data_IF_382283795957
#
_entry.id   IF_382283795957
#
_cell.length_a   1.000
_cell.length_b   1.000
_cell.length_c   1.000
_cell.angle_alpha   90.00
_cell.angle_beta   90.00
_cell.angle_gamma   90.00
#
_symmetry.space_group_name_H-M   'P 1'
#
loop_
_entity.id
_entity.type
_entity.pdbx_description
1 polymer ?
#
# COMPACT_ATOMS: atom_id res chain seq x y z
N UNK A 1 17.98 -42.03 -14.39
CA UNK A 1 17.31 -41.34 -13.21
C UNK A 1 16.36 -42.36 -12.34
N UNK A 2 16.55 -42.43 -11.33
CA UNK A 2 16.26 -43.30 -10.03
C UNK A 2 14.51 -43.31 -10.05
N UNK A 3 13.92 -43.91 -10.14
CA UNK A 3 11.75 -43.52 -9.65
C UNK A 3 11.82 -43.77 -8.63
N UNK A 4 11.24 -42.44 -8.00
CA UNK A 4 10.94 -42.25 -6.22
C UNK A 4 10.49 -43.45 -5.91
N UNK A 5 10.68 -43.84 -4.49
CA UNK A 5 9.94 -44.45 -3.48
C UNK A 5 8.51 -44.31 -3.77
N UNK A 6 7.78 -45.35 -3.45
CA UNK A 6 6.15 -45.13 -3.32
C UNK A 6 5.87 -44.41 -2.01
N UNK A 7 6.23 -44.69 -1.07
CA UNK A 7 6.21 -43.61 -0.21
C UNK A 7 6.74 -41.72 0.08
N UNK A 8 7.70 -41.57 -1.00
CA UNK A 8 8.12 -40.22 -1.63
C UNK A 8 7.32 -40.26 -2.13
N UNK A 9 6.52 -40.58 -3.29
CA UNK A 9 5.73 -40.44 -4.29
C UNK A 9 4.39 -40.15 -3.44
N UNK A 10 3.54 -40.72 -2.56
CA UNK A 10 2.39 -40.45 -1.46
C UNK A 10 2.80 -39.07 -0.44
N UNK A 11 3.75 -38.83 -0.34
CA UNK A 11 4.29 -37.93 0.46
C UNK A 11 4.12 -36.96 -0.30
N UNK A 12 4.77 -36.68 -1.53
CA UNK A 12 4.78 -35.64 -2.15
C UNK A 12 3.38 -35.08 -2.72
N UNK A 13 2.37 -36.56 -3.38
CA UNK A 13 1.14 -35.99 -3.50
C UNK A 13 0.50 -35.56 -2.38
N UNK A 14 0.96 -35.52 -1.71
CA UNK A 14 -0.23 -34.76 0.05
C UNK A 14 0.03 -33.81 -0.11
N UNK A 15 1.67 -33.78 0.14
CA UNK A 15 2.20 -32.41 0.72
C UNK A 15 2.18 -31.26 -0.76
N UNK A 16 2.43 -31.25 -1.61
CA UNK A 16 2.32 -30.70 -2.57
C UNK A 16 1.05 -29.92 -2.65
N UNK A 17 -0.04 -30.32 -3.05
CA UNK A 17 -1.15 -29.69 -2.96
C UNK A 17 -1.35 -28.94 -2.03
N UNK A 18 -1.54 -29.34 -0.42
CA UNK A 18 -0.99 -28.91 0.24
C UNK A 18 -0.66 -27.17 0.57
N UNK A 19 0.64 -27.43 0.21
CA UNK A 19 1.89 -26.41 -0.05
C UNK A 19 1.34 -25.59 -1.53
N UNK A 20 1.11 -26.05 -2.71
CA UNK A 20 1.10 -25.87 -3.55
C UNK A 20 -0.64 -24.28 -3.46
N UNK A 21 -1.82 -25.21 -3.18
CA UNK A 21 -2.57 -24.92 -2.82
C UNK A 21 -3.14 -24.17 -1.77
N UNK A 22 -2.33 -24.42 -0.38
CA UNK A 22 -2.24 -23.39 0.86
C UNK A 22 -1.66 -22.74 0.82
N UNK A 23 -0.18 -22.58 0.04
CA UNK A 23 0.51 -21.12 -0.07
C UNK A 23 0.33 -20.12 -1.43
N UNK A 24 -0.35 -20.64 -2.30
CA UNK A 24 -0.25 -19.96 -3.02
C UNK A 24 -1.94 -19.35 -3.58
N UNK A 25 -2.88 -20.06 -2.68
CA UNK A 25 -4.41 -19.74 -2.87
C UNK A 25 -4.92 -19.15 -2.15
N UNK A 26 -4.31 -19.61 -0.91
CA UNK A 26 -4.70 -18.72 0.37
C UNK A 26 -3.60 -17.65 1.10
N UNK A 27 -4.51 -16.13 0.50
CA UNK A 27 -4.46 -15.33 1.27
C UNK A 27 -4.43 -15.36 2.71
N UNK A 28 -3.68 -14.53 3.53
CA UNK A 28 -3.73 -15.13 4.96
C UNK A 28 -4.59 -14.09 5.53
N UNK A 29 -5.35 -13.38 4.74
CA UNK A 29 -6.59 -12.54 4.62
C UNK A 29 -7.45 -13.10 3.64
N UNK A 30 -8.75 -13.74 3.78
CA UNK A 30 -9.77 -14.12 2.70
C UNK A 30 -10.26 -13.30 2.13
N UNK A 31 -10.27 -13.07 0.86
CA UNK A 31 -10.05 -11.25 0.32
C UNK A 31 -9.54 -10.58 -0.07
N UNK A 32 -9.66 -9.31 -0.80
CA UNK A 32 -9.52 -8.24 -0.93
C UNK A 32 -8.55 -7.19 0.45
N UNK A 33 -7.47 -6.04 0.88
CA UNK A 33 -7.35 -4.94 1.88
C UNK A 33 -7.54 -4.21 1.19
N UNK A 34 -8.62 -3.06 1.54
CA UNK A 34 -8.77 -1.84 0.78
C UNK A 34 -9.64 -1.47 1.95
N UNK A 35 -10.52 -0.21 1.06
CA UNK A 35 -10.76 1.17 1.87
C UNK A 35 -12.00 0.28 3.42
N UNK A 36 -12.84 -0.39 3.19
CA UNK A 36 -14.22 -0.92 3.90
C UNK A 36 -13.18 -1.38 4.92
N UNK A 37 -11.84 -2.75 5.09
CA UNK A 37 -11.17 -3.12 5.83
C UNK A 37 -9.59 -2.75 6.37
N UNK A 38 -9.33 -1.83 5.73
CA UNK A 38 -7.84 -1.76 5.86
C UNK A 38 -7.33 -1.15 7.38
N UNK A 39 -8.16 -0.75 7.90
CA UNK A 39 -8.27 -0.51 9.40
C UNK A 39 -7.71 -2.11 10.50
N UNK A 40 -9.16 -2.71 10.09
CA UNK A 40 -8.70 -3.86 10.77
C UNK A 40 -7.30 -4.88 9.97
N UNK A 41 -7.16 -4.76 8.78
CA UNK A 41 -5.63 -5.35 8.83
C UNK A 41 -4.90 -4.97 9.68
N UNK A 42 -4.57 -3.65 9.68
CA UNK A 42 -3.71 -2.87 10.22
C UNK A 42 -3.69 -3.15 11.66
N UNK A 43 -4.73 -3.03 12.60
CA UNK A 43 -4.90 -3.52 13.59
C UNK A 43 -4.35 -5.09 14.08
N UNK A 44 -5.09 -6.13 12.91
CA UNK A 44 -4.56 -7.46 13.13
C UNK A 44 -3.52 -7.75 13.16
N UNK A 45 -2.67 -6.83 12.25
CA UNK A 45 -1.26 -7.23 11.89
C UNK A 45 -0.19 -6.82 12.77
N UNK A 46 -0.65 -5.33 13.56
CA UNK A 46 0.10 -5.04 14.73
C UNK A 46 0.13 -5.73 16.14
N UNK A 47 -1.33 -6.04 16.28
CA UNK A 47 -1.16 -7.44 17.25
C UNK A 47 -0.96 -8.62 17.23
N UNK A 48 -1.36 -8.73 15.90
CA UNK A 48 -0.14 -10.26 16.09
C UNK A 48 1.29 -10.04 16.30
N UNK A 49 2.14 -8.87 15.15
CA UNK A 49 3.24 -8.80 15.35
C UNK A 49 3.70 -8.38 16.78
N UNK A 50 3.09 -7.54 17.79
CA UNK A 50 3.24 -7.34 19.48
C UNK A 50 3.28 -8.46 20.15
N UNK A 51 2.10 -9.52 19.76
CA UNK A 51 2.04 -10.55 20.27
C UNK A 51 2.84 -11.89 20.04
N UNK A 52 3.38 -11.80 19.39
CA UNK A 52 4.78 -12.70 18.63
C UNK A 52 5.91 -12.20 19.00
N UNK A 53 6.47 -10.99 19.49
CA UNK A 53 7.15 -9.87 19.91
C UNK A 53 7.26 -10.68 22.01
N UNK A 54 6.09 -10.11 22.32
CA UNK A 54 5.84 -10.51 23.57
C UNK A 54 6.39 -11.95 23.97
N UNK A 55 5.73 -13.21 23.28
CA UNK A 55 6.05 -14.02 23.33
C UNK A 55 7.65 -14.21 23.26
N UNK A 56 8.30 -14.04 22.07
CA UNK A 56 9.20 -14.43 22.16
C UNK A 56 10.42 -13.87 23.54
N UNK A 57 10.14 -12.14 23.77
CA UNK A 57 10.59 -11.99 25.12
C UNK A 57 10.66 -12.43 26.29
N UNK A 58 9.34 -13.00 25.96
CA UNK A 58 8.80 -13.19 27.56
C UNK A 58 9.27 -14.77 28.00
N UNK A 59 9.49 -15.42 26.47
CA UNK A 59 10.01 -17.13 26.75
C UNK A 59 11.32 -17.39 26.62
N UNK A 60 12.31 -16.08 25.99
CA UNK A 60 13.49 -16.07 25.78
C UNK A 60 14.27 -16.75 27.21
N UNK A 61 14.24 -16.13 28.31
CA UNK A 61 15.20 -16.06 29.54
C UNK A 61 14.65 -17.46 29.95
N UNK A 62 13.20 -18.35 29.72
CA UNK A 62 13.15 -19.34 30.33
C UNK A 62 14.38 -20.41 29.30
N UNK A 63 14.07 -20.61 27.81
CA UNK A 63 14.43 -21.29 27.15
C UNK A 63 16.17 -21.23 27.37
N UNK A 64 16.82 -20.07 27.67
CA UNK A 64 18.08 -19.58 28.05
C UNK A 64 18.42 -20.54 29.35
N UNK A 65 17.98 -20.12 30.24
CA UNK A 65 18.21 -21.05 31.20
C UNK A 65 17.91 -22.39 31.21
N UNK A 66 17.07 -23.08 30.60
CA UNK A 66 17.01 -24.41 30.38
C UNK A 66 18.03 -24.69 29.80
N UNK A 67 18.69 -24.20 28.58
CA UNK A 67 19.64 -24.99 27.55
C UNK A 67 21.34 -24.81 28.65
N UNK A 68 21.12 -23.78 29.32
CA UNK A 68 22.09 -23.80 30.50
C UNK A 68 22.55 -25.08 31.62
N UNK A 69 21.19 -25.52 32.14
CA UNK A 69 21.35 -26.26 33.02
C UNK A 69 21.33 -27.84 32.56
N UNK A 70 22.53 -28.43 32.73
CA UNK A 70 22.62 -29.45 31.90
C UNK A 70 21.80 -30.94 32.86
N UNK A 71 21.13 -30.38 33.72
CA UNK A 71 20.45 -31.42 34.30
C UNK A 71 18.67 -30.98 34.40
N UNK A 72 18.06 -29.90 33.36
CA UNK A 72 17.22 -29.99 32.86
C UNK A 72 16.79 -30.37 31.68
N UNK A 73 15.72 -31.14 32.32
CA UNK A 73 14.93 -31.56 30.87
C UNK A 73 14.04 -30.57 29.77
N UNK A 74 14.11 -29.98 29.15
CA UNK A 74 13.59 -29.23 28.01
C UNK A 74 12.91 -29.79 26.56
N UNK A 75 11.66 -29.47 27.17
CA UNK A 75 10.92 -30.07 26.21
C UNK A 75 10.49 -28.86 25.13
N UNK A 76 10.89 -29.74 23.58
CA UNK A 76 11.39 -29.46 22.33
C UNK A 76 10.39 -28.20 22.07
N UNK A 77 9.09 -28.48 22.30
CA UNK A 77 7.95 -27.50 21.94
C UNK A 77 8.61 -25.97 22.56
N UNK A 78 9.44 -25.47 23.30
CA UNK A 78 9.54 -24.53 23.72
C UNK A 78 10.64 -24.02 22.97
N UNK A 79 11.43 -24.70 22.29
CA UNK A 79 12.31 -24.16 21.39
C UNK A 79 11.55 -23.83 19.84
N UNK A 80 10.59 -24.88 19.90
CA UNK A 80 10.05 -24.47 18.48
C UNK A 80 9.01 -23.14 18.57
N UNK A 81 8.30 -23.12 19.90
CA UNK A 81 7.53 -22.04 19.97
C UNK A 81 8.49 -20.77 20.15
N UNK A 82 9.28 -20.51 20.50
CA UNK A 82 10.76 -19.54 20.65
C UNK A 82 11.20 -19.05 18.76
N UNK A 83 11.23 -19.96 18.10
CA UNK A 83 11.53 -20.16 16.44
C UNK A 83 10.56 -19.35 15.98
N UNK A 84 9.21 -19.77 15.92
CA UNK A 84 7.99 -19.47 15.65
C UNK A 84 7.96 -17.84 16.14
N UNK A 85 7.55 -17.46 17.22
CA UNK A 85 7.53 -16.07 18.15
C UNK A 85 8.78 -15.11 17.56
N UNK A 86 9.64 -15.55 17.29
CA UNK A 86 10.86 -15.00 16.35
C UNK A 86 10.51 -14.70 15.12
N UNK A 87 10.51 -15.47 14.16
CA UNK A 87 10.22 -15.44 12.86
C UNK A 87 9.12 -14.71 12.71
N UNK A 88 7.89 -15.09 13.07
CA UNK A 88 6.19 -14.36 12.75
C UNK A 88 6.19 -12.99 13.53
N UNK A 89 7.02 -12.90 14.80
CA UNK A 89 6.16 -11.89 15.64
C UNK A 89 7.47 -10.66 14.72
N UNK A 90 8.42 -10.99 14.54
CA UNK A 90 9.62 -9.91 14.12
C UNK A 90 9.28 -9.39 12.32
N UNK A 91 8.69 -10.28 11.67
CA UNK A 91 8.54 -10.17 10.12
C UNK A 91 6.94 -9.62 10.12
N UNK A 92 6.18 -10.09 10.99
CA UNK A 92 5.06 -9.42 10.99
C UNK A 92 4.77 -8.22 11.82
N UNK A 93 5.98 -7.65 12.46
CA UNK A 93 5.95 -6.36 13.05
C UNK A 93 6.96 -5.69 11.97
N UNK A 94 8.04 -5.76 11.42
CA UNK A 94 8.38 -5.11 10.39
C UNK A 94 7.36 -4.93 9.26
N UNK A 95 6.63 -5.81 8.73
CA UNK A 95 5.78 -5.59 7.41
C UNK A 95 4.21 -4.25 8.32
N UNK A 96 4.03 -4.70 9.84
CA UNK A 96 3.49 -3.64 10.19
C UNK A 96 3.91 -1.73 10.00
N UNK A 97 4.84 -1.77 10.60
CA UNK A 97 6.07 -1.12 10.43
C UNK A 97 6.61 -0.18 9.01
N UNK A 98 5.88 -0.99 7.74
CA UNK A 98 5.98 -0.61 6.47
C UNK A 98 4.87 0.23 6.23
N UNK A 99 3.19 -0.58 6.53
CA UNK A 99 2.49 -0.45 6.66
C UNK A 99 1.83 1.16 7.06
N UNK A 100 2.36 1.27 8.21
CA UNK A 100 2.51 2.54 9.08
C UNK A 100 3.12 3.56 8.42
N UNK A 101 3.79 3.51 8.36
CA UNK A 101 4.78 4.14 6.89
C UNK A 101 3.43 4.69 5.13
N UNK A 102 2.77 3.97 5.22
CA UNK A 102 2.48 4.33 4.00
C UNK A 102 0.66 4.88 4.51
N UNK A 103 0.38 4.50 5.82
CA UNK A 103 -0.67 5.69 6.34
C UNK A 103 -0.25 6.76 6.55
N UNK A 104 1.17 6.56 6.86
CA UNK A 104 1.44 7.98 7.09
C UNK A 104 1.75 9.04 6.33
N UNK A 105 2.02 8.70 5.08
CA UNK A 105 2.16 9.37 4.12
C UNK A 105 0.70 9.41 2.73
N UNK A 106 -0.15 8.74 3.45
CA UNK A 106 -1.72 8.34 2.78
C UNK A 106 -1.35 7.94 0.97
N UNK A 107 -0.87 6.79 1.51
CA UNK A 107 -0.53 6.64 -0.29
C UNK A 107 -0.80 4.69 0.05
N UNK A 108 -1.35 3.99 -1.07
CA UNK A 108 -1.61 2.48 -0.70
C UNK A 108 -0.19 1.70 -1.53
N UNK A 109 -0.37 0.29 -1.16
CA UNK A 109 0.97 -0.50 -1.57
C UNK A 109 0.77 -0.54 -3.03
N UNK A 110 -0.30 -0.42 -3.61
CA UNK A 110 -0.19 -0.25 -5.33
C UNK A 110 0.57 1.02 -5.94
N UNK A 111 0.10 2.30 -4.98
CA UNK A 111 0.31 3.83 -5.42
C UNK A 111 2.10 3.75 -5.16
N UNK A 112 1.89 3.07 -3.90
CA UNK A 112 3.68 2.85 -3.39
C UNK A 112 4.98 2.14 -4.63
N UNK A 113 4.16 1.25 -4.76
CA UNK A 113 4.42 0.27 -6.12
C UNK A 113 5.04 0.79 -7.60
N UNK A 114 3.88 1.86 -7.96
CA UNK A 114 3.41 2.05 -8.82
C UNK A 114 4.55 2.64 -9.37
N UNK A 115 5.11 2.16 -11.24
CA UNK A 115 6.36 2.90 -11.86
C UNK A 115 5.66 3.58 -12.97
N UNK A 116 4.48 3.32 -12.82
CA UNK A 116 3.67 4.22 -14.15
C UNK A 116 3.21 5.21 -14.08
N UNK A 117 2.92 6.86 -14.95
CA UNK A 117 2.70 8.18 -14.72
C UNK A 117 1.04 7.73 -14.39
N UNK A 118 0.89 8.59 -13.60
CA UNK A 118 -1.01 9.00 -13.42
C UNK A 118 -1.32 10.13 -14.56
N UNK A 119 -2.30 9.79 -15.54
CA UNK A 119 -3.26 11.04 -16.21
C UNK A 119 -4.17 11.26 -15.30
N UNK A 120 -4.26 12.75 -14.72
CA UNK A 120 -5.44 12.90 -14.48
C UNK A 120 -6.14 14.00 -14.94
N UNK A 121 -7.86 13.71 -15.17
CA UNK A 121 -8.41 14.67 -15.65
C UNK A 121 -8.43 15.72 -14.83
N UNK A 122 -8.30 17.32 -15.26
CA UNK A 122 -8.89 18.29 -14.63
C UNK A 122 -9.87 18.81 -15.17
N UNK A 123 -11.42 19.04 -14.83
CA UNK A 123 -11.83 19.90 -15.11
C UNK A 123 -12.17 20.95 -14.78
N UNK A 124 -12.54 22.46 -15.81
CA UNK A 124 -12.49 23.44 -15.44
C UNK A 124 -13.66 23.74 -15.00
N UNK A 125 -14.77 23.35 -15.64
CA UNK A 125 -16.22 23.57 -15.15
C UNK A 125 -17.25 22.48 -15.25
N UNK A 126 -18.33 22.48 -15.11
CA UNK A 126 -18.79 21.07 -15.12
C UNK A 126 -20.09 20.58 -15.93
N UNK A 127 -19.60 21.49 -17.38
CA UNK A 127 -20.19 20.87 -18.96
C UNK A 127 -19.01 19.43 -19.03
N UNK A 128 -18.11 19.10 -18.71
CA UNK A 128 -17.79 17.46 -18.78
C UNK A 128 -16.83 17.81 -20.02
N UNK A 129 -16.90 18.77 -20.72
CA UNK A 129 -16.14 18.79 -21.87
C UNK A 129 -14.92 20.30 -22.07
N UNK A 130 -15.08 20.65 -20.85
CA UNK A 130 -13.73 21.58 -20.73
C UNK A 130 -12.99 21.26 -19.60
N UNK A 131 -11.78 20.25 -20.45
CA UNK A 131 -11.09 19.47 -19.29
C UNK A 131 -9.61 19.77 -19.89
N UNK A 132 -8.54 19.23 -19.01
CA UNK A 132 -6.98 18.94 -19.70
C UNK A 132 -6.98 17.77 -18.95
N UNK A 133 -6.04 16.97 -19.64
CA UNK A 133 -5.14 15.88 -19.21
C UNK A 133 -3.44 15.92 -18.77
N UNK A 134 -3.53 15.94 -17.50
CA UNK A 134 -2.12 16.34 -17.23
C UNK A 134 -1.74 15.16 -16.57
N UNK A 135 -0.62 14.37 -16.99
CA UNK A 135 0.28 13.07 -16.72
C UNK A 135 1.07 13.60 -15.49
N UNK A 136 1.43 12.74 -14.08
CA UNK A 136 1.97 13.24 -13.21
C UNK A 136 2.91 12.21 -12.66
N UNK A 137 3.78 12.37 -12.66
CA UNK A 137 4.70 11.01 -11.92
C UNK A 137 4.61 10.05 -10.85
N UNK A 138 4.75 9.00 -10.47
CA UNK A 138 4.34 8.08 -9.21
C UNK A 138 4.77 8.69 -8.06
N UNK A 139 6.10 9.67 -8.42
CA UNK A 139 6.39 9.87 -6.97
C UNK A 139 6.15 11.23 -6.28
N UNK A 140 4.98 11.77 -6.95
CA UNK A 140 4.22 12.79 -6.32
C UNK A 140 3.20 12.03 -5.49
N UNK A 141 3.49 12.07 -3.88
CA UNK A 141 2.46 11.40 -3.17
C UNK A 141 0.89 12.78 -3.30
N UNK A 142 0.38 11.78 -4.17
CA UNK A 142 -1.24 12.44 -4.45
C UNK A 142 -2.40 12.88 -3.38
N UNK A 143 -2.03 12.43 -2.44
CA UNK A 143 -3.04 12.01 -1.13
C UNK A 143 -2.21 12.48 -0.13
N UNK A 144 -0.73 12.83 0.07
CA UNK A 144 -0.19 13.36 1.49
C UNK A 144 -0.34 14.41 1.79
N UNK A 145 -1.45 14.28 3.28
CA UNK A 145 -1.33 15.90 3.62
C UNK A 145 -0.42 15.94 5.32
N UNK A 146 -0.88 16.37 6.02
CA UNK A 146 0.02 16.30 7.40
C UNK A 146 -0.26 14.67 8.06
N UNK A 147 0.78 14.11 8.53
CA UNK A 147 0.95 12.80 9.02
C UNK A 147 -0.37 12.65 10.19
N UNK A 148 -0.55 13.62 10.52
CA UNK A 148 -2.15 13.56 11.86
C UNK A 148 -3.47 13.33 11.04
N UNK A 149 -3.57 13.80 9.92
CA UNK A 149 -4.85 13.61 8.62
C UNK A 149 -4.53 12.80 8.38
N UNK A 150 -3.60 11.98 8.11
CA UNK A 150 -3.28 10.91 7.07
C UNK A 150 -3.75 10.07 8.07
N UNK A 151 -3.41 9.66 9.27
CA UNK A 151 -3.61 8.82 10.21
C UNK A 151 -5.13 8.55 10.59
N UNK A 152 -5.77 9.87 10.74
CA UNK A 152 -7.06 9.93 10.86
C UNK A 152 -7.94 9.54 9.81
N UNK A 153 -7.39 9.13 8.82
CA UNK A 153 -8.43 9.59 7.46
C UNK A 153 -8.62 7.87 7.64
N UNK A 154 -7.55 7.34 8.70
CA UNK A 154 -7.59 5.58 8.04
C UNK A 154 -8.37 4.98 9.69
N UNK A 155 -7.80 5.54 10.65
CA UNK A 155 -8.30 5.20 12.37
C UNK A 155 -9.55 5.92 12.57
N UNK A 156 -9.83 7.04 12.38
CA UNK A 156 -10.81 8.27 12.35
C UNK A 156 -10.96 8.93 13.65
N UNK A 157 -11.50 9.76 14.05
CA UNK A 157 -10.96 10.65 14.92
C UNK A 157 -10.87 10.44 16.77
N UNK A 158 -11.06 9.30 16.75
CA UNK A 158 -11.39 8.94 18.25
C UNK A 158 -9.85 7.97 18.94
N UNK A 159 -9.45 8.34 19.88
CA UNK A 159 -8.08 7.70 20.09
C UNK A 159 -8.51 7.01 20.44
N UNK A 160 -9.34 6.10 20.96
CA UNK A 160 -9.63 5.14 21.80
C UNK A 160 -10.09 3.73 20.35
N UNK A 161 -10.62 4.39 19.22
CA UNK A 161 -11.27 3.89 18.49
C UNK A 161 -9.85 3.48 17.84
N UNK A 162 -8.88 4.22 17.61
CA UNK A 162 -7.70 3.85 16.83
C UNK A 162 -7.07 2.20 17.01
N UNK A 163 -7.33 1.81 18.39
CA UNK A 163 -6.77 0.32 18.97
C UNK A 163 -7.96 -0.37 18.78
N UNK A 164 -9.36 0.10 18.57
CA UNK A 164 -10.45 -1.12 18.24
C UNK A 164 -10.59 -1.36 17.23
N UNK A 165 -11.05 -2.70 16.38
CA UNK A 165 -11.76 -3.33 15.57
C UNK A 165 -13.09 -2.60 15.51
N UNK A 166 -13.47 -1.67 15.33
CA UNK A 166 -15.16 -1.25 15.53
C UNK A 166 -15.85 -0.37 14.69
N UNK A 167 -15.12 0.35 13.92
CA UNK A 167 -15.45 1.29 12.82
C UNK A 167 -14.19 1.64 11.97
N UNK A 168 -14.71 1.25 10.72
CA UNK A 168 -13.74 1.90 9.41
C UNK A 168 -13.00 3.64 9.69
N UNK A 169 -12.43 3.77 8.66
CA UNK A 169 -11.52 5.03 8.77
C UNK A 169 -12.71 5.88 7.91
N UNK A 170 -12.03 7.04 7.87
CA UNK A 170 -13.19 8.45 7.09
C UNK A 170 -13.51 8.68 5.52
N UNK A 171 -14.23 8.78 5.56
CA UNK A 171 -14.93 8.86 3.56
C UNK A 171 -15.85 8.10 3.56
N UNK A 172 -15.74 7.72 1.96
CA UNK A 172 -16.92 6.77 1.25
C UNK A 172 -16.12 6.38 0.53
N UNK A 173 -14.95 6.19 0.33
CA UNK A 173 -14.34 5.41 -0.71
C UNK A 173 -13.91 5.24 -1.96
N UNK A 174 -14.94 6.19 -2.32
CA UNK A 174 -15.02 6.80 -3.56
C UNK A 174 -14.06 8.05 -3.98
N UNK A 175 -14.10 9.27 -3.33
CA UNK A 175 -13.44 10.59 -3.17
C UNK A 175 -12.57 10.53 -2.26
N UNK A 176 -11.15 10.66 -2.26
CA UNK A 176 -10.10 11.19 -1.43
C UNK A 176 -9.41 12.61 -1.55
N UNK A 177 -9.51 13.19 -0.73
CA UNK A 177 -8.80 15.13 -0.67
C UNK A 177 -7.41 14.69 -1.04
N UNK A 178 -7.21 15.59 -2.17
CA UNK A 178 -6.16 15.94 -2.72
C UNK A 178 -5.22 16.38 -1.51
N UNK A 179 -3.82 16.33 -1.92
CA UNK A 179 -2.40 17.41 -1.22
C UNK A 179 -2.92 18.37 -1.58
N UNK A 180 -2.95 19.87 -0.68
CA UNK A 180 -3.35 20.86 -1.29
C UNK A 180 -1.98 21.46 -2.06
N UNK A 181 -1.05 21.05 -2.06
CA UNK A 181 0.71 21.63 -3.06
C UNK A 181 0.00 20.60 -4.47
N UNK A 182 -0.40 19.34 -4.29
CA UNK A 182 -0.51 18.81 -5.19
C UNK A 182 -1.82 18.99 -6.23
N UNK A 183 -3.02 19.53 -5.83
CA UNK A 183 -3.86 19.99 -6.39
C UNK A 183 -3.47 21.30 -6.76
N UNK A 184 -3.13 22.39 -6.58
CA UNK A 184 -2.21 23.63 -6.98
C UNK A 184 -1.31 23.82 -8.02
N UNK A 185 -0.45 22.42 -8.04
CA UNK A 185 0.54 22.13 -8.93
C UNK A 185 -0.25 21.58 -10.28
N UNK A 186 -0.82 20.81 -10.03
CA UNK A 186 -1.75 20.06 -11.25
C UNK A 186 -2.81 20.74 -12.19
N UNK A 187 -3.59 21.89 -11.31
CA UNK A 187 -4.42 22.41 -12.36
C UNK A 187 -3.27 23.87 -12.74
N UNK A 188 -2.23 24.70 -11.95
CA UNK A 188 -1.16 25.02 -12.94
C UNK A 188 -0.56 24.43 -13.90
N UNK A 189 -0.29 23.33 -14.11
CA UNK A 189 0.03 22.67 -15.04
C UNK A 189 -1.05 22.65 -16.72
N UNK A 190 -2.35 21.94 -16.01
CA UNK A 190 -3.43 22.21 -16.82
C UNK A 190 -3.16 23.78 -17.40
N UNK A 191 -3.92 24.31 -16.96
CA UNK A 191 -3.22 26.22 -17.29
C UNK A 191 -2.88 25.78 -18.32
N UNK A 192 -1.74 25.67 -17.84
CA UNK A 192 -0.22 26.26 -18.71
C UNK A 192 -0.21 25.29 -19.91
N UNK A 193 -0.25 23.79 -19.85
CA UNK A 193 -0.60 23.11 -21.28
C UNK A 193 -1.88 23.43 -21.73
N UNK A 194 -3.45 24.36 -21.99
CA UNK A 194 -3.51 25.29 -22.24
C UNK A 194 -3.80 26.22 -22.89
N UNK A 195 -2.99 26.75 -22.26
CA UNK A 195 -2.36 28.09 -22.76
C UNK A 195 -1.57 27.94 -23.66
N UNK A 196 -0.36 27.27 -23.77
CA UNK A 196 0.42 27.41 -24.68
C UNK A 196 -0.41 26.42 -26.39
N UNK A 197 -1.39 25.41 -25.87
CA UNK A 197 -1.79 25.48 -26.89
C UNK A 197 -2.52 26.13 -28.06
N UNK A 198 -3.17 27.12 -26.63
CA UNK A 198 -3.91 28.09 -27.54
C UNK A 198 -3.08 29.26 -28.69
N UNK A 199 -2.10 29.23 -27.57
CA UNK A 199 -1.17 30.34 -28.46
C UNK A 199 -0.54 29.71 -29.75
N UNK A 200 -0.07 28.47 -29.82
CA UNK A 200 0.42 27.87 -30.62
C UNK A 200 -0.92 27.76 -32.11
N UNK A 201 -2.02 27.77 -31.70
CA UNK A 201 -3.31 27.77 -33.01
C UNK A 201 -3.30 28.90 -33.04
N UNK A 202 -2.80 30.30 -32.46
CA UNK A 202 -3.06 31.65 -32.82
C UNK A 202 -1.81 31.43 -33.91
N UNK A 203 -0.74 31.44 -33.22
CA UNK A 203 0.64 31.71 -34.26
C UNK A 203 0.57 31.17 -35.66
N UNK A 204 -0.44 29.42 -35.64
CA UNK A 204 -0.54 28.54 -37.18
C UNK A 204 -1.52 29.61 -37.93
N UNK A 205 -2.51 30.01 -37.34
CA UNK A 205 -3.82 30.89 -37.88
C UNK A 205 -3.00 31.76 -38.58
N UNK A 206 -2.47 33.12 -37.63
CA UNK A 206 -1.71 33.99 -38.18
C UNK A 206 -0.78 34.03 -39.39
N UNK A 207 0.26 32.95 -39.55
CA UNK A 207 0.91 32.66 -40.47
C UNK A 207 0.69 32.58 -41.48
N UNK A 208 -1.06 31.57 -41.27
CA UNK A 208 -1.20 30.74 -42.96
C UNK A 208 -1.99 32.51 -43.35
N UNK A 209 -2.83 33.17 -42.67
CA UNK A 209 -3.32 34.41 -43.34
C UNK A 209 -2.10 35.78 -43.81
N UNK A 210 -0.47 35.19 -43.32
CA UNK A 210 -0.20 36.43 -44.08
C UNK A 210 0.56 35.56 -45.45
N UNK A 211 0.57 34.10 -45.42
CA UNK A 211 1.32 33.49 -46.75
C UNK A 211 -0.11 33.55 -47.90
N UNK A 212 -1.19 33.72 -47.12
CA UNK A 212 -2.74 33.73 -48.28
C UNK A 212 -2.86 35.42 -48.56
N UNK A 213 -1.83 36.34 -48.46
CA UNK A 213 -1.95 37.54 -48.72
C UNK A 213 -0.93 37.66 -50.11
N UNK A 214 -1.77 38.10 -51.27
CA UNK A 214 -1.16 38.40 -52.70
C UNK A 214 -0.17 39.38 -52.21
N UNK A 215 1.15 38.87 -52.89
CA UNK A 215 1.95 40.22 -52.98
C UNK A 215 1.53 41.00 -54.51
N UNK A 216 0.93 42.41 -54.35
CA UNK A 216 0.76 43.29 -54.58
C UNK A 216 2.00 43.88 -55.12
N UNK A 217 2.36 43.71 -56.36
CA UNK A 217 3.43 44.31 -57.09
C UNK A 217 2.92 45.43 -58.08
#
# INVERSE_FOLDING_TARGET
MAKPSPIASKVAGIILPFVVFGLLAYSWVSGCVGFGNYKFFFLFTSYTGIYGLWVFVTTLPLVVRGLQDMNADLDPQWIVLIILAFVFGFTVLGFTGVHLTYILRNETTIEHLADRPYDIRVDFDASGDNFEVVTVEPEHYLWERSRKENWESVMGNSIVGWFLPFKRGLGNGFVFPYSDRMYHEIVQRAQRQRNSMNLSHYERVSSSLESTVPITS
#
